data_IF_026015013290
#
_entry.id   IF_026015013290
#
_cell.length_a   1.000
_cell.length_b   1.000
_cell.length_c   1.000
_cell.angle_alpha   90.00
_cell.angle_beta   90.00
_cell.angle_gamma   90.00
#
_symmetry.space_group_name_H-M   'P 1'
#
loop_
_entity.id
_entity.type
_entity.pdbx_description
1 polymer ?
#
# COMPACT_ATOMS: atom_id res chain seq x y z
N UNK A 1 -5.33 3.62 -12.70
CA UNK A 1 -4.89 2.32 -12.54
C UNK A 1 -4.87 1.90 -11.21
N UNK A 2 -5.90 0.62 -10.87
CA UNK A 2 -6.39 -0.22 -9.47
C UNK A 2 -5.18 -1.22 -9.50
N UNK A 3 -4.57 -0.86 -8.28
CA UNK A 3 -3.69 -1.94 -7.59
C UNK A 3 -3.74 -2.65 -6.25
N UNK A 4 -5.05 -3.92 -7.13
CA UNK A 4 -5.68 -4.64 -6.01
C UNK A 4 -4.67 -5.18 -4.80
N UNK A 5 -3.69 -5.69 -4.92
CA UNK A 5 -3.05 -6.18 -3.81
C UNK A 5 -2.98 -5.02 -2.22
N UNK A 6 -2.88 -3.62 -2.83
CA UNK A 6 -2.96 -2.56 -1.90
C UNK A 6 -4.37 -3.12 -0.72
N UNK A 7 -5.75 -2.92 -1.44
CA UNK A 7 -6.57 -3.07 -0.47
C UNK A 7 -6.39 -4.55 0.00
N UNK A 8 -6.05 -5.43 -0.88
CA UNK A 8 -6.33 -7.28 -0.32
C UNK A 8 -5.17 -7.21 0.88
N UNK A 9 -3.74 -6.61 1.09
CA UNK A 9 -3.22 -6.65 2.18
C UNK A 9 -4.01 -5.72 3.43
N UNK A 10 -4.54 -4.33 3.16
CA UNK A 10 -5.39 -4.10 4.07
C UNK A 10 -6.16 -5.16 4.75
N UNK A 11 -7.30 -5.44 3.97
CA UNK A 11 -8.12 -6.32 4.22
C UNK A 11 -7.98 -7.59 4.70
N UNK A 12 -6.63 -8.35 4.09
CA UNK A 12 -5.97 -9.23 5.09
C UNK A 12 -5.45 -9.03 7.10
N UNK A 13 -5.06 -7.86 6.92
CA UNK A 13 -4.42 -7.27 8.00
C UNK A 13 -5.67 -6.69 8.68
N UNK A 14 -6.74 -7.02 8.67
CA UNK A 14 -7.99 -6.44 9.34
C UNK A 14 -8.04 -4.79 9.74
N UNK A 15 -7.42 -4.49 9.23
CA UNK A 15 -7.47 -2.76 8.63
C UNK A 15 -8.88 -2.09 7.78
N UNK A 16 -8.95 -0.99 8.87
CA UNK A 16 -9.98 -0.09 7.92
C UNK A 16 -8.80 0.71 7.16
N UNK A 17 -9.77 1.78 5.78
CA UNK A 17 -8.97 2.34 5.11
C UNK A 17 -8.43 3.33 6.05
N UNK A 18 -9.40 4.16 6.85
CA UNK A 18 -9.08 5.64 8.13
C UNK A 18 -7.62 4.42 8.75
N UNK A 19 -7.33 3.41 9.04
CA UNK A 19 -6.24 2.80 9.39
C UNK A 19 -5.44 2.84 9.12
N UNK A 20 -4.82 3.03 7.92
CA UNK A 20 -3.68 3.14 6.87
C UNK A 20 -3.70 4.91 6.35
N UNK A 21 -5.07 5.27 6.34
CA UNK A 21 -4.90 6.77 6.41
C UNK A 21 -4.44 7.09 7.57
N UNK A 22 -4.38 7.21 8.65
CA UNK A 22 -3.52 7.65 9.77
C UNK A 22 -2.33 7.15 9.28
N UNK A 23 -1.82 5.89 9.29
CA UNK A 23 -0.44 5.97 9.10
C UNK A 23 -0.07 6.24 8.44
N UNK A 24 -0.85 6.63 7.25
CA UNK A 24 0.37 7.61 5.80
C UNK A 24 0.07 8.55 5.97
N UNK A 25 -0.50 9.56 7.24
CA UNK A 25 -0.74 11.27 7.71
C UNK A 25 -1.54 11.57 6.29
N UNK A 26 -2.50 11.62 5.55
CA UNK A 26 -3.20 11.46 4.77
C UNK A 26 -4.89 11.35 5.46
N UNK A 27 -5.69 11.84 4.28
CA UNK A 27 -6.95 11.84 5.12
C UNK A 27 -7.64 10.11 4.18
N UNK A 28 -8.52 10.03 4.97
CA UNK A 28 -9.39 8.81 4.50
C UNK A 28 -9.62 8.68 2.70
N UNK A 29 -10.42 9.78 2.79
CA UNK A 29 -10.86 9.99 1.23
C UNK A 29 -9.15 9.96 0.30
N UNK A 30 -8.47 10.98 0.51
CA UNK A 30 -7.31 10.53 -0.47
C UNK A 30 -7.23 9.13 -0.06
N UNK A 31 -6.86 8.45 0.76
CA UNK A 31 -6.42 6.94 0.67
C UNK A 31 -7.62 6.25 -0.04
N UNK A 32 -8.50 6.26 0.24
CA UNK A 32 -9.66 5.90 -0.69
C UNK A 32 -9.23 6.20 -1.88
N UNK A 33 -9.11 6.82 -2.65
CA UNK A 33 -8.84 7.03 -3.72
C UNK A 33 -7.40 6.39 -4.82
N UNK A 34 -6.80 6.29 -3.86
CA UNK A 34 -5.70 5.14 -4.17
C UNK A 34 -5.81 4.18 -4.43
N UNK A 35 -7.11 3.41 -3.49
CA UNK A 35 -7.71 1.95 -3.63
C UNK A 35 -8.14 1.85 -5.04
N UNK A 36 -9.44 3.06 -5.26
CA UNK A 36 -10.12 3.30 -6.38
C UNK A 36 -9.58 3.32 -7.69
N UNK A 37 -7.72 3.67 -7.64
CA UNK A 37 -7.32 4.07 -8.88
C UNK A 37 -7.15 5.20 -9.65
N UNK A 38 -8.08 6.36 -8.75
CA UNK A 38 -8.67 7.77 -9.10
C UNK A 38 -7.61 8.67 -8.92
N UNK A 39 -6.67 8.57 -8.44
CA UNK A 39 -5.14 9.19 -7.82
C UNK A 39 -3.61 8.20 -7.96
N UNK A 40 -3.22 8.67 -8.83
CA UNK A 40 -1.61 8.22 -8.61
C UNK A 40 -1.47 8.23 -7.38
N UNK A 41 -0.33 6.99 -6.67
CA UNK A 41 0.07 7.15 -5.38
C UNK A 41 1.60 7.35 -5.35
N UNK A 42 2.14 8.34 -5.21
CA UNK A 42 3.08 9.21 -4.97
C UNK A 42 4.14 7.95 -4.37
N UNK A 43 5.30 8.04 -4.88
CA UNK A 43 6.55 6.77 -4.68
C UNK A 43 6.74 6.64 -3.03
N UNK A 44 6.48 7.92 -2.35
CA UNK A 44 6.70 7.78 -0.60
C UNK A 44 5.71 7.05 0.14
N UNK A 45 4.24 7.14 -0.72
CA UNK A 45 2.86 6.36 -0.19
C UNK A 45 3.21 4.81 -0.28
N UNK A 46 4.08 4.60 -1.46
CA UNK A 46 4.27 3.28 -2.06
C UNK A 46 5.20 2.96 -0.84
N UNK A 47 6.09 3.38 -0.99
CA UNK A 47 7.50 2.55 0.08
C UNK A 47 6.40 2.57 1.73
N UNK A 48 6.08 3.41 2.15
CA UNK A 48 5.35 3.30 3.50
C UNK A 48 3.98 2.43 3.42
N UNK A 49 3.54 2.20 2.57
CA UNK A 49 2.71 0.83 2.44
C UNK A 49 3.28 -0.43 2.32
N UNK A 50 4.47 -0.32 1.76
CA UNK A 50 5.33 -1.81 1.83
C UNK A 50 6.00 -1.99 3.14
N UNK A 51 6.31 -1.17 3.92
CA UNK A 51 6.97 -1.46 5.01
C UNK A 51 5.58 -1.48 6.17
N UNK A 52 4.40 -0.60 5.91
CA UNK A 52 3.40 -0.99 6.99
C UNK A 52 2.90 -2.88 6.26
N UNK A 53 3.10 -3.23 5.12
CA UNK A 53 2.47 -4.83 4.75
C UNK A 53 3.47 -5.35 4.90
N UNK A 54 4.72 -5.06 5.39
CA UNK A 54 5.63 -5.65 5.31
C UNK A 54 6.58 -6.24 3.80
N UNK A 55 5.97 -5.88 3.07
CA UNK A 55 6.48 -6.41 2.13
C UNK A 55 7.14 -5.39 1.07
N UNK A 56 6.96 -5.32 -0.72
CA UNK A 56 8.13 -4.44 -1.81
C UNK A 56 6.85 -3.82 -2.26
N UNK A 57 7.60 -2.89 -3.28
CA UNK A 57 7.18 -2.11 -3.81
C UNK A 57 6.85 -3.21 -5.18
N UNK A 58 7.27 -3.67 -5.55
CA UNK A 58 6.81 -4.52 -6.93
C UNK A 58 5.78 -5.40 -6.48
N UNK A 59 5.57 -5.61 -5.43
CA UNK A 59 4.39 -7.00 -5.21
C UNK A 59 3.54 -6.05 -4.97
N UNK A 60 3.35 -4.74 -4.82
CA UNK A 60 2.34 -3.69 -4.43
C UNK A 60 1.63 -3.82 -5.68
N UNK A 61 2.79 -2.86 -6.76
CA UNK A 61 3.11 -2.71 -8.27
C UNK A 61 1.78 -4.09 -9.00
N UNK A 62 2.09 -5.65 -8.52
CA UNK A 62 1.48 -6.66 -9.42
C UNK A 62 2.89 -6.87 -10.58
N UNK A 63 3.96 -5.96 -10.24
CA UNK A 63 5.29 -6.98 -11.16
C UNK A 63 5.95 -7.72 -10.79
N UNK A 64 5.85 -8.53 -9.26
CA UNK A 64 6.44 -9.78 -8.79
C UNK A 64 5.44 -10.38 -7.87
N UNK A 65 5.31 -11.80 -7.89
CA UNK A 65 5.06 -12.61 -7.14
C UNK A 65 5.15 -12.55 -6.02
N UNK A 66 6.54 -12.33 -5.52
CA UNK A 66 7.64 -12.29 -4.43
C UNK A 66 7.12 -11.37 -3.45
N UNK A 67 6.29 -11.97 -1.97
CA UNK A 67 5.89 -10.88 -1.13
C UNK A 67 7.37 -10.58 0.14
N UNK A 68 8.07 -10.74 -0.16
CA UNK A 68 9.42 -10.80 1.01
C UNK A 68 9.35 -9.31 1.00
N UNK A 69 9.71 -8.66 2.57
CA UNK A 69 10.21 -7.46 2.29
C UNK A 69 11.70 -7.20 2.05
N UNK A 70 11.88 -6.17 1.64
CA UNK A 70 13.27 -5.73 1.24
C UNK A 70 14.73 -6.15 2.27
N UNK A 71 15.47 -7.34 1.69
CA UNK A 71 16.23 -8.11 2.78
C UNK A 71 17.36 -7.39 3.07
N UNK A 72 18.10 -6.69 2.35
CA UNK A 72 19.14 -5.51 2.54
C UNK A 72 19.05 -4.54 2.67
N UNK A 73 17.73 -3.65 2.95
CA UNK A 73 17.62 -2.63 3.21
C UNK A 73 18.04 -2.13 4.50
N UNK A 74 19.35 -1.54 4.72
CA UNK A 74 19.82 -1.22 5.99
C UNK A 74 20.24 0.24 6.03
#
# INVERSE_FOLDING_TARGET
MVYHRISDLREDADMKQRDVAEYLHCSQQVYSNYELGQRDIPTAVLIALAELHHTNVDYLLGLTDVRSFYPDLK
#
